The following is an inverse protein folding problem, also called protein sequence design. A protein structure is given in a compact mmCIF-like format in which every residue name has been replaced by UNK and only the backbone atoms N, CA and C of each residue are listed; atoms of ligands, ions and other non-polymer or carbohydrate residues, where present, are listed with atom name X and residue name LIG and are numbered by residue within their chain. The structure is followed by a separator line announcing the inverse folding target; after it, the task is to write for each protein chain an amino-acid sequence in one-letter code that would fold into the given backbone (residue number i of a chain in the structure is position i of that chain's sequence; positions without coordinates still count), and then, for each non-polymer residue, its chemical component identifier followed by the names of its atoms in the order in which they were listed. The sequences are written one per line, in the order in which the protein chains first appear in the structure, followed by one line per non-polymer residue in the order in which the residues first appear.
data_IF_681645909284
#
_entry.id   IF_681645909284
#
_cell.length_a   1.000
_cell.length_b   1.000
_cell.length_c   1.000
_cell.angle_alpha   90.00
_cell.angle_beta   90.00
_cell.angle_gamma   90.00
#
_symmetry.space_group_name_H-M   'P 1'
#
loop_
_entity.id
_entity.type
_entity.pdbx_description
1 polymer ?
#
# COMPACT_ATOMS: atom_id res chain seq x y z
N UNK A 1 -0.18 14.52 11.17
CA UNK A 1 -0.73 13.96 10.41
C UNK A 1 -1.09 12.67 10.22
N UNK A 2 -2.62 12.13 9.51
CA UNK A 2 -2.96 10.67 9.64
C UNK A 2 -3.17 10.38 8.28
N UNK A 3 -2.56 8.96 8.03
CA UNK A 3 -2.34 8.49 6.47
C UNK A 3 -3.44 7.09 6.50
N UNK A 4 -4.09 6.58 5.80
CA UNK A 4 -4.31 5.35 5.62
C UNK A 4 -4.08 5.08 4.43
N UNK A 5 -3.89 3.53 4.71
CA UNK A 5 -4.28 3.55 2.93
C UNK A 5 -4.97 1.64 2.62
N UNK A 6 -5.36 1.67 1.96
CA UNK A 6 -6.37 0.64 1.29
C UNK A 6 -6.15 0.08 0.23
N UNK A 7 -6.36 -1.41 0.17
CA UNK A 7 -6.71 -2.46 -1.01
C UNK A 7 -7.62 -2.50 -1.15
N UNK A 8 -8.69 -1.41 -1.91
CA UNK A 8 -10.33 -2.04 -2.17
C UNK A 8 -10.65 -2.75 -3.05
N UNK A 9 -9.87 -3.66 -3.46
CA UNK A 9 -10.37 -4.49 -4.27
C UNK A 9 -11.64 -4.13 -5.55
N UNK A 10 -11.74 -3.13 -6.15
CA UNK A 10 -12.35 -2.51 -7.03
C UNK A 10 -13.46 -2.13 -6.12
N UNK A 11 -13.12 -0.27 -6.11
CA UNK A 11 -13.35 0.65 -5.17
C UNK A 11 -14.92 1.15 -5.63
N UNK A 12 -15.29 0.63 -6.45
CA UNK A 12 -17.19 0.44 -6.62
C UNK A 12 -18.25 -0.33 -5.78
N UNK A 13 -17.23 -1.33 -5.36
CA UNK A 13 -17.40 -2.92 -4.56
C UNK A 13 -17.67 -2.59 -3.32
N UNK A 14 -16.46 -1.63 -3.04
CA UNK A 14 -15.86 -0.90 -1.82
C UNK A 14 -17.03 -0.31 -1.33
N UNK A 15 -17.31 0.73 -2.05
CA UNK A 15 -18.25 1.82 -1.73
C UNK A 15 -19.42 1.69 -1.23
N UNK A 16 -19.88 0.35 -2.10
CA UNK A 16 -21.28 -0.20 -1.63
C UNK A 16 -21.38 -0.99 -0.09
N UNK A 17 -19.84 -1.32 0.51
CA UNK A 17 -20.00 -1.73 1.79
C UNK A 17 -19.41 -1.16 2.37
N UNK A 18 -19.71 0.05 2.36
CA UNK A 18 -18.89 1.54 3.64
C UNK A 18 -17.91 1.80 3.85
N UNK A 19 -17.37 1.74 2.53
CA UNK A 19 -16.18 2.73 1.80
C UNK A 19 -16.52 4.13 2.90
N UNK A 20 -17.14 4.92 2.38
CA UNK A 20 -17.18 6.34 2.80
C UNK A 20 -17.81 6.41 4.09
N UNK A 21 -18.44 5.30 5.23
CA UNK A 21 -18.37 5.53 6.90
C UNK A 21 -17.49 5.54 7.48
N UNK A 22 -16.27 4.55 6.85
CA UNK A 22 -14.89 4.54 7.20
C UNK A 22 -14.25 5.66 6.84
N UNK A 23 -14.16 6.24 5.94
CA UNK A 23 -13.68 7.49 5.61
C UNK A 23 -13.63 8.60 5.72
N UNK A 24 -15.47 8.75 6.22
CA UNK A 24 -16.04 9.93 7.39
C UNK A 24 -15.64 9.97 8.50
N UNK A 25 -15.79 8.59 9.25
CA UNK A 25 -15.20 8.10 10.70
C UNK A 25 -13.76 8.39 10.44
N UNK A 26 -13.18 7.84 9.91
CA UNK A 26 -11.35 8.26 10.43
C UNK A 26 -10.84 9.59 10.08
N UNK A 27 -11.54 10.50 9.25
CA UNK A 27 -11.23 11.65 8.51
C UNK A 27 -10.13 11.50 8.45
N UNK A 28 -8.91 10.63 7.13
CA UNK A 28 -7.25 11.32 7.25
C UNK A 28 -6.96 12.35 6.32
N UNK A 29 -5.90 13.04 6.81
CA UNK A 29 -5.37 13.79 6.09
C UNK A 29 -4.89 13.24 4.43
N UNK A 30 -4.83 11.94 4.25
CA UNK A 30 -4.63 11.16 3.00
C UNK A 30 -5.00 9.64 3.21
N UNK A 31 -5.92 9.50 2.52
CA UNK A 31 -6.63 8.10 1.66
C UNK A 31 -5.93 8.02 0.93
N UNK A 32 -5.14 6.54 0.47
CA UNK A 32 -4.48 6.40 -0.58
C UNK A 32 -4.78 4.69 -0.50
N UNK A 33 -5.61 4.50 -1.91
CA UNK A 33 -5.98 3.74 -2.60
C UNK A 33 -5.47 2.44 -3.45
N UNK A 34 -5.66 1.41 -3.38
CA UNK A 34 -5.06 0.46 -4.58
C UNK A 34 -5.90 -0.38 -4.88
N UNK A 35 -5.78 -0.76 -6.41
CA UNK A 35 -6.87 -1.97 -7.11
C UNK A 35 -8.13 -1.10 -6.56
N UNK A 36 -8.17 -0.21 -7.29
CA UNK A 36 -9.34 0.82 -7.77
C UNK A 36 -9.87 0.54 -9.00
N UNK A 37 -9.64 -0.38 -10.32
CA UNK A 37 -10.02 -1.02 -11.11
C UNK A 37 -11.27 -0.30 -11.59
N UNK A 38 -10.70 1.15 -11.94
CA UNK A 38 -11.85 2.32 -12.45
C UNK A 38 -10.92 3.51 -12.73
N UNK A 39 -11.85 4.12 -13.52
CA UNK A 39 -11.13 5.50 -13.57
C UNK A 39 -11.77 6.77 -12.84
N UNK A 40 -11.32 7.84 -13.10
CA UNK A 40 -11.97 8.90 -12.21
C UNK A 40 -13.41 9.23 -13.04
N UNK A 41 -13.97 9.34 -12.38
CA UNK A 41 -15.92 10.26 -13.02
C UNK A 41 -16.22 8.71 -13.35
N UNK A 42 -16.07 7.54 -12.80
CA UNK A 42 -16.67 6.36 -13.25
C UNK A 42 -17.76 5.57 -12.31
N UNK A 43 -17.28 6.38 -11.22
CA UNK A 43 -18.25 6.21 -9.56
C UNK A 43 -18.35 7.56 -8.92
N UNK A 44 -19.52 7.60 -8.30
CA UNK A 44 -19.64 8.76 -7.41
C UNK A 44 -18.98 8.68 -6.17
N UNK A 45 -17.82 9.42 -6.01
CA UNK A 45 -16.97 9.50 -4.39
C UNK A 45 -17.91 10.64 -4.13
N UNK A 46 -18.90 10.26 -2.88
CA UNK A 46 -18.68 11.83 -2.19
C UNK A 46 -18.09 11.86 -1.04
N UNK A 47 -17.12 12.55 -1.59
CA UNK A 47 -15.79 13.31 -0.85
C UNK A 47 -16.08 13.76 0.00
N UNK A 48 -15.70 14.51 1.34
CA UNK A 48 -15.84 15.81 1.89
C UNK A 48 -15.58 17.19 1.24
N UNK A 49 -16.44 18.26 0.58
CA UNK A 49 -15.91 19.58 0.19
C UNK A 49 -14.41 19.66 0.02
N UNK A 50 -13.46 20.17 -0.61
CA UNK A 50 -12.22 20.72 -0.67
C UNK A 50 -11.32 19.86 -0.83
N UNK A 51 -12.28 18.09 -0.43
CA UNK A 51 -10.93 17.12 -1.61
C UNK A 51 -10.63 17.28 -2.54
N UNK A 52 -9.23 17.00 -2.44
CA UNK A 52 -8.53 16.59 -4.03
C UNK A 52 -8.50 14.91 -4.20
N UNK A 53 -8.42 14.71 -5.65
CA UNK A 53 -8.49 13.65 -6.02
C UNK A 53 -7.22 13.45 -7.16
N UNK A 54 -6.68 12.24 -6.90
CA UNK A 54 -5.22 11.72 -7.58
C UNK A 54 -5.45 10.76 -7.97
N UNK A 55 -5.30 10.53 -9.57
CA UNK A 55 -5.55 8.73 -9.82
C UNK A 55 -4.86 8.36 -11.01
N UNK A 56 -4.88 7.69 -10.75
CA UNK A 56 -3.42 6.29 -11.86
C UNK A 56 -4.01 5.25 -12.04
N UNK A 57 -4.99 5.28 -13.32
CA UNK A 57 -5.63 3.89 -13.97
C UNK A 57 -4.75 3.26 -15.00
N UNK A 58 -5.06 1.77 -14.62
CA UNK A 58 -4.59 1.23 -15.67
C UNK A 58 -4.98 1.54 -16.95
N UNK A 59 -3.88 0.87 -18.23
CA UNK A 59 -4.06 1.08 -19.80
C UNK A 59 -5.44 0.25 -20.13
N UNK A 60 -5.24 -1.03 -19.40
CA UNK A 60 -6.21 -2.37 -19.75
C UNK A 60 -7.30 -1.93 -18.41
N UNK A 61 -8.66 -1.77 -18.90
CA UNK A 61 -9.93 -1.31 -18.56
C UNK A 61 -10.84 -2.89 -16.96
N UNK A 62 -11.05 -2.04 -15.83
CA UNK A 62 -10.99 -3.06 -14.68
C UNK A 62 -9.70 -3.66 -13.98
N UNK A 63 -8.96 -3.38 -13.85
CA UNK A 63 -7.26 -3.16 -13.88
C UNK A 63 -6.45 -2.70 -12.56
N UNK A 64 -6.08 -3.24 -11.72
CA UNK A 64 -4.91 -2.27 -11.21
C UNK A 64 -5.58 -1.37 -10.64
N UNK A 65 -4.68 -0.19 -11.03
CA UNK A 65 -5.16 1.51 -10.49
C UNK A 65 -4.88 1.70 -9.20
N UNK A 66 -4.15 3.03 -8.83
CA UNK A 66 -4.37 3.75 -7.63
C UNK A 66 -4.96 4.91 -7.63
N UNK A 67 -5.06 5.35 -6.70
CA UNK A 67 -5.95 6.66 -6.12
C UNK A 67 -5.02 7.42 -4.74
N UNK A 68 -5.54 8.91 -4.59
CA UNK A 68 -4.75 9.24 -3.38
C UNK A 68 -6.22 10.84 -3.31
N UNK A 69 -6.77 10.55 -1.76
CA UNK A 69 -7.72 11.59 -1.73
C UNK A 69 -6.75 12.60 -0.30
N UNK A 70 -7.24 13.51 -0.56
CA UNK A 70 -6.33 14.16 0.18
C UNK A 70 -7.36 15.97 0.42
N UNK A 71 -7.06 16.47 1.35
CA UNK A 71 -7.51 18.51 1.50
C UNK A 71 -6.27 18.65 1.43
N UNK A 72 -4.62 18.55 1.10
CA UNK A 72 -4.21 19.32 1.17
C UNK A 72 -3.30 19.35 -0.65
N UNK A 73 -2.78 20.55 -1.09
CA UNK A 73 -2.46 20.80 -2.53
C UNK A 73 -1.37 20.58 -2.32
N UNK A 74 -0.90 19.44 -3.05
CA UNK A 74 0.87 19.06 -3.45
C UNK A 74 1.81 19.73 -3.83
N UNK A 75 2.64 20.05 -4.24
CA UNK A 75 3.65 21.06 -4.65
C UNK A 75 3.89 20.70 -5.96
N UNK A 76 4.18 18.88 -6.07
CA UNK A 76 3.60 17.95 -7.59
C UNK A 76 2.96 16.85 -7.39
N UNK A 77 2.86 16.39 -8.32
CA UNK A 77 2.54 15.03 -8.49
C UNK A 77 3.16 14.22 -9.84
N UNK A 78 3.60 13.25 -9.68
CA UNK A 78 4.00 12.19 -10.23
C UNK A 78 2.94 10.82 -10.30
N UNK A 79 2.85 10.23 -11.68
CA UNK A 79 2.03 8.75 -11.82
C UNK A 79 3.61 8.41 -12.40
N UNK A 80 3.90 6.99 -11.74
CA UNK A 80 4.83 5.86 -12.31
C UNK A 80 5.79 6.51 -11.60
N UNK A 81 7.27 5.61 -11.83
CA UNK A 81 8.41 5.93 -12.06
C UNK A 81 9.28 6.41 -12.78
N UNK A 82 8.78 7.11 -13.94
CA UNK A 82 9.31 7.33 -15.34
C UNK A 82 10.31 6.19 -15.77
N UNK A 83 9.55 4.82 -15.75
CA UNK A 83 10.18 3.76 -16.47
C UNK A 83 8.93 3.27 -17.27
N UNK A 84 8.77 3.15 -18.58
CA UNK A 84 8.11 2.93 -19.33
C UNK A 84 7.81 1.72 -19.11
N UNK A 85 8.34 0.18 -19.47
CA UNK A 85 7.76 -1.07 -18.57
C UNK A 85 6.90 -1.05 -17.66
N UNK A 86 6.99 -0.12 -16.44
CA UNK A 86 5.98 0.06 -15.70
C UNK A 86 4.91 0.57 -15.18
N UNK A 87 4.75 1.77 -15.91
CA UNK A 87 3.78 2.42 -15.93
C UNK A 87 2.53 2.40 -16.63
N UNK A 88 2.27 1.42 -17.48
CA UNK A 88 0.94 1.05 -18.05
C UNK A 88 -0.19 0.61 -16.71
N UNK A 89 0.54 -0.08 -15.94
CA UNK A 89 -0.73 -1.00 -14.95
C UNK A 89 -1.30 0.22 -13.46
N UNK A 90 -0.76 1.49 -13.66
CA UNK A 90 -1.76 2.53 -12.78
C UNK A 90 -1.19 1.96 -11.18
N UNK A 91 0.00 1.76 -11.16
CA UNK A 91 0.78 1.72 -9.77
C UNK A 91 1.00 2.43 -9.04
N UNK A 92 1.32 3.60 -9.57
CA UNK A 92 2.27 4.32 -8.75
C UNK A 92 1.80 5.89 -8.60
N UNK A 93 1.91 6.49 -7.70
CA UNK A 93 1.51 7.84 -7.22
C UNK A 93 2.20 8.64 -6.34
N UNK A 94 2.92 9.45 -6.68
CA UNK A 94 3.93 10.15 -5.75
C UNK A 94 3.47 11.52 -5.56
N UNK A 95 3.27 12.43 -4.40
CA UNK A 95 2.27 13.83 -4.17
C UNK A 95 3.24 14.72 -3.77
N UNK A 96 4.36 15.42 -3.85
CA UNK A 96 5.47 16.22 -2.94
C UNK A 96 4.59 17.30 -2.37
N UNK A 97 5.15 17.29 -0.92
CA UNK A 97 5.14 18.59 -0.30
C UNK A 97 6.01 18.96 0.01
N UNK A 98 6.17 20.05 0.71
CA UNK A 98 7.38 21.20 1.34
C UNK A 98 7.94 20.33 2.22
N UNK A 99 7.71 19.47 2.91
CA UNK A 99 8.26 18.44 3.80
C UNK A 99 8.55 17.25 3.83
N UNK A 100 8.32 16.38 2.70
CA UNK A 100 8.11 15.08 2.72
C UNK A 100 7.54 14.88 1.28
N UNK A 101 7.68 13.23 0.56
CA UNK A 101 6.72 12.69 0.00
C UNK A 101 5.94 11.68 0.09
N UNK A 102 5.00 11.67 -0.29
CA UNK A 102 3.99 9.87 -0.22
C UNK A 102 3.89 9.92 -1.97
N UNK A 103 3.91 8.82 -1.08
CA UNK A 103 4.10 7.36 -2.16
C UNK A 103 3.06 6.62 -1.96
N UNK A 104 2.16 6.21 -2.96
CA UNK A 104 1.13 5.41 -3.01
C UNK A 104 1.08 4.18 -4.12
N UNK A 105 1.77 2.94 -3.86
CA UNK A 105 1.82 1.92 -4.36
C UNK A 105 0.79 0.57 -4.68
N UNK A 106 0.92 0.17 -5.51
CA UNK A 106 0.56 -1.37 -6.01
C UNK A 106 1.19 -2.01 -6.35
N UNK A 107 2.10 -2.74 -5.62
CA UNK A 107 3.51 -3.56 -5.89
C UNK A 107 2.62 -4.75 -6.98
N UNK A 108 3.49 -5.09 -8.23
CA UNK A 108 2.81 -6.15 -9.23
C UNK A 108 3.05 -7.59 -8.26
N UNK A 109 2.33 -8.47 -8.42
CA UNK A 109 1.76 -9.81 -7.91
C UNK A 109 2.74 -10.73 -8.57
N UNK A 110 3.60 -11.75 -7.93
CA UNK A 110 3.76 -12.13 -8.93
C UNK A 110 3.05 -13.84 -9.46
N UNK A 111 1.81 -13.80 -8.65
CA UNK A 111 1.02 -14.29 -9.55
C UNK A 111 1.61 -16.00 -9.58
N UNK A 112 -0.23 -17.20 -9.67
CA UNK A 112 0.04 -18.49 -9.41
C UNK A 112 1.21 -19.09 -10.27
N UNK A 113 2.34 -19.82 -9.58
CA UNK A 113 2.94 -20.16 -10.36
C UNK A 113 4.63 -19.32 -10.58
N UNK A 114 4.36 -18.26 -10.14
CA UNK A 114 5.29 -17.40 -9.90
C UNK A 114 5.55 -16.82 -11.64
N UNK A 115 4.55 -16.92 -11.95
CA UNK A 115 4.78 -16.35 -13.89
C UNK A 115 5.22 -14.93 -13.91
N UNK A 116 5.36 -14.05 -12.83
CA UNK A 116 5.51 -12.82 -12.97
C UNK A 116 6.73 -12.81 -11.97
N UNK A 117 7.54 -13.29 -11.46
CA UNK A 117 8.50 -13.26 -10.32
C UNK A 117 9.24 -12.64 -11.23
N UNK A 118 9.86 -12.69 -11.98
CA UNK A 118 11.32 -12.31 -12.76
C UNK A 118 10.93 -10.18 -13.04
N UNK A 119 9.52 -10.20 -13.64
CA UNK A 119 9.44 -8.66 -14.03
C UNK A 119 9.00 -8.15 -12.35
N UNK A 120 8.65 -8.97 -11.00
CA UNK A 120 8.74 -8.58 -9.97
C UNK A 120 9.99 -8.21 -9.29
N UNK A 121 10.94 -8.81 -9.79
CA UNK A 121 12.61 -8.37 -9.37
C UNK A 121 12.76 -7.63 -9.78
N UNK A 122 12.70 -7.20 -11.03
CA UNK A 122 13.08 -5.66 -11.42
C UNK A 122 12.24 -4.76 -11.08
N UNK A 123 10.84 -4.97 -10.84
CA UNK A 123 9.83 -4.15 -10.71
C UNK A 123 10.29 -3.26 -9.11
N UNK A 124 10.96 -4.59 -7.76
CA UNK A 124 11.16 -3.72 -6.69
C UNK A 124 12.93 -2.96 -6.39
N UNK A 125 13.91 -3.40 -7.51
CA UNK A 125 14.76 -2.78 -7.52
C UNK A 125 14.75 -1.25 -8.48
N UNK A 126 13.80 -1.22 -9.02
CA UNK A 126 13.06 0.13 -9.81
C UNK A 126 12.81 0.65 -8.73
N UNK A 127 11.88 0.00 -7.70
CA UNK A 127 11.16 0.93 -6.97
C UNK A 127 12.12 1.40 -5.95
N UNK A 128 12.83 0.71 -5.52
CA UNK A 128 13.79 1.27 -4.36
C UNK A 128 14.28 2.16 -4.86
N UNK A 129 14.76 2.20 -6.19
CA UNK A 129 16.12 3.20 -6.63
C UNK A 129 15.39 4.62 -6.72
N UNK A 130 14.37 4.35 -7.31
CA UNK A 130 13.29 5.28 -7.34
C UNK A 130 13.18 6.22 -5.61
N UNK A 131 12.52 5.74 -4.68
CA UNK A 131 12.54 5.42 -3.34
C UNK A 131 13.52 6.59 -2.97
N UNK A 132 14.62 5.99 -2.82
CA UNK A 132 16.11 6.30 -2.74
C UNK A 132 16.52 7.75 -3.42
N UNK A 133 16.60 7.73 -4.39
CA UNK A 133 15.75 9.09 -5.37
C UNK A 133 15.05 10.18 -4.70
N UNK A 134 14.06 10.09 -3.93
CA UNK A 134 13.56 11.02 -3.41
C UNK A 134 13.70 11.21 -1.87
N UNK A 135 14.49 10.40 -1.43
CA UNK A 135 14.67 9.96 -0.05
C UNK A 135 15.79 11.32 -0.04
N UNK A 136 16.74 11.33 -1.21
CA UNK A 136 18.06 12.72 -0.81
C UNK A 136 17.26 13.53 -0.86
N UNK A 137 16.26 13.96 -0.94
CA UNK A 137 15.75 15.23 -1.21
C UNK A 137 14.82 15.61 0.20
N UNK A 138 13.82 14.39 0.25
CA UNK A 138 12.57 15.02 1.41
C UNK A 138 12.53 13.63 1.53
N UNK A 139 11.87 13.48 2.81
CA UNK A 139 11.95 12.27 3.50
C UNK A 139 10.38 11.68 2.88
N UNK A 140 10.71 10.17 2.91
CA UNK A 140 9.33 9.44 2.37
C UNK A 140 8.36 9.15 3.13
N UNK A 141 7.55 9.41 2.94
CA UNK A 141 6.31 8.46 3.39
C UNK A 141 5.53 7.62 2.21
N UNK A 142 5.87 5.59 2.18
CA UNK A 142 5.64 4.78 1.41
C UNK A 142 4.53 4.14 1.64
N UNK A 143 3.43 3.81 1.15
CA UNK A 143 2.28 2.97 1.09
C UNK A 143 1.80 2.29 0.23
N UNK A 144 1.15 0.67 0.77
CA UNK A 144 0.40 0.35 -0.51
C UNK A 144 0.30 -1.16 -0.08
N UNK A 145 -0.32 -1.83 -0.76
CA UNK A 145 -0.53 -3.02 -1.06
C UNK A 145 0.97 -3.59 -1.64
N UNK A 146 1.91 -4.10 -0.71
CA UNK A 146 3.36 -4.41 -1.41
C UNK A 146 3.42 -6.27 -1.73
N UNK A 147 2.35 -6.55 -1.27
CA UNK A 147 2.24 -8.03 -2.13
C UNK A 147 3.47 -9.03 -1.58
N UNK A 148 4.11 -8.49 -0.39
CA UNK A 148 5.00 -9.40 0.52
C UNK A 148 4.72 -9.69 2.11
N UNK A 149 4.77 -10.79 2.33
CA UNK A 149 4.89 -10.98 3.93
C UNK A 149 6.26 -11.11 4.41
N UNK A 150 6.97 -10.09 4.81
CA UNK A 150 8.59 -10.14 5.25
C UNK A 150 9.11 -11.83 6.03
N UNK A 151 8.28 -11.96 7.40
CA UNK A 151 8.63 -12.45 7.99
C UNK A 151 7.64 -13.71 8.34
N UNK A 152 7.96 -14.48 8.70
CA UNK A 152 7.12 -15.96 9.20
C UNK A 152 6.23 -15.47 9.92
N UNK A 153 6.11 -14.42 10.98
CA UNK A 153 5.27 -13.81 12.07
C UNK A 153 4.17 -13.21 11.03
N UNK A 154 4.36 -12.65 9.67
CA UNK A 154 3.49 -12.12 8.82
C UNK A 154 2.48 -12.56 8.33
N UNK A 155 2.66 -13.95 8.51
CA UNK A 155 1.60 -15.07 7.70
C UNK A 155 1.22 -16.15 8.41
N UNK A 156 0.02 -16.38 8.48
CA UNK A 156 -0.49 -17.81 9.27
C UNK A 156 0.23 -19.22 8.86
N UNK A 157 0.78 -19.73 7.73
CA UNK A 157 0.89 -21.02 7.36
C UNK A 157 2.63 -20.63 6.56
N UNK A 158 3.57 -20.28 7.37
CA UNK A 158 4.83 -19.44 6.74
C UNK A 158 5.54 -20.85 5.80
N UNK A 159 5.57 -22.14 6.75
CA UNK A 159 6.11 -23.30 6.04
C UNK A 159 5.48 -23.88 4.70
N UNK A 160 4.08 -23.31 4.36
CA UNK A 160 3.50 -24.21 3.35
C UNK A 160 3.41 -22.68 2.25
N UNK A 161 4.01 -21.54 2.47
CA UNK A 161 3.63 -20.99 1.80
C UNK A 161 5.06 -20.42 0.73
N UNK A 162 5.97 -20.89 1.60
CA UNK A 162 7.57 -20.16 1.65
C UNK A 162 7.51 -19.82 0.18
N UNK A 163 7.21 -20.54 -1.02
CA UNK A 163 7.76 -21.08 -2.46
C UNK A 163 6.17 -20.36 -2.93
N UNK A 164 5.20 -19.68 -2.47
CA UNK A 164 3.97 -18.31 -3.32
C UNK A 164 4.52 -17.34 -3.19
N UNK A 165 3.12 -16.96 -4.51
CA UNK A 165 3.32 -14.95 -4.14
C UNK A 165 3.59 -14.54 -3.47
N UNK A 166 4.28 -13.47 -3.16
CA UNK A 166 4.36 -13.10 -1.54
C UNK A 166 5.30 -13.52 -0.46
N UNK A 167 5.68 -14.39 -0.34
CA UNK A 167 6.15 -15.22 0.46
C UNK A 167 7.51 -15.82 0.05
N UNK A 168 7.25 -15.77 -1.47
CA UNK A 168 9.64 -16.40 -1.64
C UNK A 168 10.65 -15.46 -0.95
N UNK A 169 11.81 -16.46 -1.56
CA UNK A 169 12.57 -15.92 -0.29
C UNK A 169 13.26 -14.55 -1.40
N UNK A 170 13.14 -14.60 -2.54
CA UNK A 170 13.65 -13.46 -3.96
C UNK A 170 12.34 -11.98 -2.76
N UNK A 171 11.23 -12.73 -3.17
CA UNK A 171 10.37 -11.28 -2.81
C UNK A 171 10.80 -10.60 -1.13
N UNK A 172 10.79 -11.41 -0.30
CA UNK A 172 11.29 -10.99 0.86
C UNK A 172 12.82 -10.32 0.98
N UNK A 173 13.63 -11.25 0.58
CA UNK A 173 15.24 -10.43 0.26
C UNK A 173 14.91 -9.23 -0.48
N UNK A 174 14.18 -8.81 -1.59
CA UNK A 174 13.59 -7.41 -1.87
C UNK A 174 13.50 -6.53 -1.24
N UNK A 175 12.38 -6.85 -0.11
CA UNK A 175 11.97 -6.26 0.52
C UNK A 175 12.89 -6.08 2.13
N UNK A 176 13.75 -6.63 2.40
CA UNK A 176 15.18 -6.64 2.84
C UNK A 176 15.71 -5.58 2.91
N UNK A 177 16.36 -5.62 1.48
CA UNK A 177 17.03 -4.27 1.04
C UNK A 177 16.33 -3.49 0.96
N UNK A 178 15.39 -3.18 0.94
CA UNK A 178 14.58 -1.88 0.73
C UNK A 178 14.80 -0.68 2.52
N UNK A 179 13.85 -1.79 3.14
CA UNK A 179 14.35 -1.41 4.64
C UNK A 179 16.11 -1.14 4.73
N UNK A 180 16.73 -1.83 4.41
CA UNK A 180 18.17 -1.65 4.71
C UNK A 180 18.68 -0.38 3.67
N UNK A 181 18.04 0.12 2.58
CA UNK A 181 18.38 1.39 1.91
C UNK A 181 18.00 2.61 2.96
N UNK A 182 17.32 2.51 4.43
CA UNK A 182 17.08 4.17 4.81
C UNK A 182 15.92 3.97 5.18
N UNK A 183 15.26 2.64 4.88
CA UNK A 183 13.59 3.13 5.24
C UNK A 183 13.12 2.02 6.76
N UNK A 184 12.31 2.34 7.09
CA UNK A 184 11.05 1.97 8.42
C UNK A 184 9.96 1.24 8.40
N UNK A 185 9.14 -0.01 8.74
CA UNK A 185 8.47 -0.67 8.63
C UNK A 185 7.41 -0.28 9.58
N UNK A 186 6.53 0.53 10.04
CA UNK A 186 5.98 1.81 10.98
C UNK A 186 5.51 0.71 11.90
N UNK A 187 4.52 -0.43 11.25
CA UNK A 187 3.84 -1.24 12.26
C UNK A 187 4.92 -2.21 13.25
N UNK A 188 6.16 -2.59 12.16
CA UNK A 188 7.40 -4.05 12.98
C UNK A 188 8.05 -2.47 13.88
N UNK A 189 8.25 -1.54 13.85
CA UNK A 189 8.76 -0.63 14.68
C UNK A 189 8.05 -0.68 15.92
N UNK A 190 6.69 0.06 15.90
CA UNK A 190 6.25 0.07 17.34
C UNK A 190 5.81 -1.72 17.87
N UNK A 191 5.58 -2.63 17.05
CA UNK A 191 5.17 -4.12 17.30
C UNK A 191 5.83 -4.84 17.06
N UNK A 192 7.40 -4.70 17.05
CA UNK A 192 8.09 -5.98 16.45
C UNK A 192 7.98 -7.82 15.83
N UNK A 193 7.17 -7.95 17.17
CA UNK A 193 7.10 -9.06 17.90
C UNK A 193 5.30 -9.91 18.05
N UNK A 194 4.35 -8.59 17.42
CA UNK A 194 3.39 -8.70 17.60
C UNK A 194 2.84 -9.98 16.68
N UNK A 195 2.64 -11.07 16.90
CA UNK A 195 1.81 -12.25 15.90
C UNK A 195 0.29 -12.12 15.83
N UNK A 196 0.05 -12.50 14.53
CA UNK A 196 -1.60 -12.60 14.45
C UNK A 196 -2.29 -11.30 13.83
N UNK A 197 -1.75 -10.67 13.19
CA UNK A 197 -2.16 -9.03 12.71
C UNK A 197 -1.88 -9.28 11.31
N UNK A 198 -2.82 -9.36 10.41
CA UNK A 198 -2.29 -9.43 8.90
C UNK A 198 -3.54 -8.57 8.71
N UNK A 199 -3.40 -8.36 7.24
CA UNK A 199 -4.19 -6.94 6.08
C UNK A 199 -4.69 -7.62 5.46
N UNK A 200 -4.93 -9.18 4.74
CA UNK A 200 -5.25 -9.91 3.90
C UNK A 200 -5.86 -11.07 4.17
N UNK A 201 -7.03 -11.50 3.27
CA UNK A 201 -7.43 -12.86 3.76
C UNK A 201 -7.94 -12.96 2.34
N UNK A 202 -7.61 -14.19 2.24
CA UNK A 202 -8.27 -14.71 0.83
C UNK A 202 -9.80 -15.35 0.70
N UNK A 203 -10.76 -14.91 0.13
CA UNK A 203 -12.14 -14.99 -0.09
C UNK A 203 -12.31 -16.63 0.05
N UNK A 204 -11.72 -17.37 0.36
CA UNK A 204 -11.34 -18.97 0.08
C UNK A 204 -11.12 -19.74 1.20
N UNK A 205 -12.28 -20.64 1.97
CA UNK A 205 -12.30 -21.16 3.14
C UNK A 205 -12.19 -20.61 4.56
N UNK A 206 -13.13 -19.68 3.92
CA UNK A 206 -13.69 -18.57 5.63
C UNK A 206 -11.98 -18.07 6.15
N UNK A 207 -10.83 -18.01 5.03
CA UNK A 207 -10.27 -17.54 5.52
C UNK A 207 -9.72 -16.09 6.81
N UNK A 208 -10.53 -15.39 6.52
CA UNK A 208 -10.98 -13.96 7.60
C UNK A 208 -11.63 -14.42 8.93
N UNK A 209 -12.74 -15.07 9.01
CA UNK A 209 -12.72 -16.19 10.46
C UNK A 209 -12.66 -16.60 10.85
N UNK A 210 -11.34 -17.61 10.29
CA UNK A 210 -10.35 -18.43 10.70
C UNK A 210 -8.77 -17.38 10.47
N UNK A 211 -8.96 -16.13 10.61
CA UNK A 211 -7.41 -15.52 10.64
C UNK A 211 -6.32 -16.06 10.16
N UNK A 212 -6.63 -16.65 8.94
CA UNK A 212 -5.63 -17.35 7.98
C UNK A 212 -5.24 -16.26 7.46
N UNK A 213 -4.63 -15.60 7.67
CA UNK A 213 -4.39 -13.89 6.36
C UNK A 213 -2.81 -13.72 6.74
N UNK A 214 -2.55 -12.86 5.70
CA UNK A 214 -1.29 -12.28 5.61
C UNK A 214 -0.89 -10.95 5.69
N UNK A 215 0.20 -10.35 6.14
CA UNK A 215 0.41 -9.02 6.43
C UNK A 215 1.11 -8.38 5.34
N UNK A 216 0.16 -7.98 4.78
CA UNK A 216 0.89 -7.53 2.91
C UNK A 216 0.52 -6.13 2.33
N UNK A 217 0.21 -4.95 3.07
CA UNK A 217 -0.27 -3.64 3.03
C UNK A 217 0.95 -3.30 4.06
N UNK A 218 1.32 -1.98 3.99
CA UNK A 218 2.28 -1.41 4.69
C UNK A 218 2.89 0.27 4.81
N UNK A 219 2.37 0.51 5.40
CA UNK A 219 3.18 2.03 5.63
C UNK A 219 4.82 2.01 5.89
N UNK A 220 5.50 2.58 5.17
CA UNK A 220 6.91 2.22 5.49
C UNK A 220 7.50 3.91 5.48
N UNK A 221 8.65 4.14 6.01
CA UNK A 221 8.65 5.68 6.32
C UNK A 221 10.26 5.73 5.95
N UNK A 222 10.56 7.04 5.94
CA UNK A 222 12.34 6.92 5.89
C UNK A 222 12.99 7.32 7.06
N UNK A 223 13.98 6.52 7.56
CA UNK A 223 14.08 6.56 8.78
C UNK A 223 14.41 7.89 9.34
N UNK A 224 14.36 8.75 9.01
CA UNK A 224 14.35 10.33 9.52
C UNK A 224 12.75 10.61 10.14
N UNK A 225 11.92 9.56 9.61
CA UNK A 225 10.94 10.17 10.24
C UNK A 225 10.32 9.09 11.08
N UNK A 226 11.64 7.99 11.44
CA UNK A 226 10.91 7.18 12.22
C UNK A 226 10.41 7.46 13.90
N UNK A 227 11.26 7.99 14.38
CA UNK A 227 11.02 8.72 15.84
C UNK A 227 9.42 9.64 15.85
N UNK A 228 8.71 9.79 14.62
CA UNK A 228 8.13 10.46 14.40
C UNK A 228 6.71 10.23 14.02
N UNK A 229 7.01 8.73 14.26
CA UNK A 229 5.52 7.81 14.34
C UNK A 229 5.10 7.45 16.15
N UNK A 230 3.80 7.95 15.38
CA UNK A 230 2.56 7.93 16.70
C UNK A 230 2.19 6.94 16.62
N UNK A 231 1.64 6.56 15.55
CA UNK A 231 0.68 5.22 15.65
C UNK A 231 0.75 4.77 14.37
N UNK A 232 0.74 3.37 14.54
CA UNK A 232 1.07 2.25 13.19
C UNK A 232 -0.24 1.20 13.61
N UNK A 233 -1.30 0.95 12.86
CA UNK A 233 -2.34 -0.17 13.60
C UNK A 233 -2.53 -0.74 11.86
N UNK A 234 -3.02 -1.74 12.04
CA UNK A 234 -3.99 -2.61 10.80
C UNK A 234 -5.52 -2.89 11.02
N UNK A 235 -6.33 -2.15 10.65
CA UNK A 235 -7.53 -1.90 11.33
C UNK A 235 -8.48 -3.27 10.81
N UNK A 236 -8.00 -4.51 11.19
CA UNK A 236 -8.45 -5.70 11.48
C UNK A 236 -10.09 -6.14 11.19
N UNK A 237 -10.89 -5.16 11.86
CA UNK A 237 -12.37 -5.08 12.03
C UNK A 237 -13.12 -4.18 10.98
N UNK A 238 -12.19 -3.76 10.41
CA UNK A 238 -13.08 -3.08 9.11
C UNK A 238 -13.24 -3.82 7.77
N UNK A 239 -14.22 -3.71 7.32
CA UNK A 239 -14.43 -4.84 6.48
C UNK A 239 -15.08 -3.80 4.72
N UNK A 240 -14.83 -4.68 3.63
CA UNK A 240 -15.50 -4.00 2.56
C UNK A 240 -14.29 -4.57 1.63
N UNK A 241 -13.59 -5.08 1.78
CA UNK A 241 -12.56 -5.72 0.65
C UNK A 241 -12.25 -7.03 0.85
N UNK A 242 -11.20 -7.45 0.28
CA UNK A 242 -10.26 -8.96 1.23
C UNK A 242 -9.21 -8.42 2.09
N UNK A 243 -8.75 -7.15 1.65
CA UNK A 243 -7.86 -6.38 2.77
C UNK A 243 -8.23 -5.40 3.38
N UNK A 244 -7.63 -5.17 4.75
CA UNK A 244 -8.32 -4.19 5.77
C UNK A 244 -7.57 -2.66 5.69
N UNK A 245 -8.20 -1.53 6.00
CA UNK A 245 -6.97 -0.79 5.73
C UNK A 245 -5.52 -0.46 6.83
N UNK A 246 -4.31 -0.32 6.66
CA UNK A 246 -3.36 0.44 7.45
C UNK A 246 -3.37 1.91 8.14
N UNK A 247 -3.32 1.80 9.00
CA UNK A 247 -3.35 3.43 9.88
C UNK A 247 -1.99 3.85 9.84
N UNK A 248 -1.63 5.37 9.73
CA UNK A 248 0.00 5.41 9.98
C UNK A 248 -0.43 6.89 10.22
N UNK A 249 0.10 7.49 12.01
CA UNK A 249 0.02 9.13 12.14
C UNK A 249 1.39 9.31 12.09
N UNK A 250 1.67 10.30 11.93
CA UNK A 250 3.32 11.10 11.72
C UNK A 250 2.84 12.65 12.54
N UNK A 251 3.97 12.57 12.81
CA UNK A 251 4.19 13.96 13.92
C UNK A 251 4.90 15.59 13.49
N UNK A 252 4.46 15.01 12.02
CA UNK A 252 4.99 16.16 10.92
C UNK A 252 4.16 17.31 10.49
#
# INVERSE_FOLDING_TARGET
MKFVSWNVNGLRACLKKGFLDFYRQEAPDFCCLQETKMEQGQADVELNEGVLEFWNSAEKKGYSGTAVFTPHQPVAVAYGMDKDRHDHEGRLITLEYEGFYLVCCYTPNSQDGLKRLDYRMEWEDDLRDYLMSLDRHKPVVYCGDLNVALREIDLKNPKTNRNNAGFTDQEREKMTCLLSSGFTDSFRYLYPDTEGIYSWWSYRFNARKNNAGWRIDYFIVSDRLRDKIKRAEILTTVEGSDHCPVLLELDI
#
